data_IF_884515994769
#
_entry.id   IF_884515994769
#
_cell.length_a   1.000
_cell.length_b   1.000
_cell.length_c   1.000
_cell.angle_alpha   90.00
_cell.angle_beta   90.00
_cell.angle_gamma   90.00
#
_symmetry.space_group_name_H-M   'P 1'
#
loop_
_entity.id
_entity.type
_entity.pdbx_description
1 polymer ?
#
# COMPACT_ATOMS: atom_id res chain seq x y z
N UNK A 1 57.26 15.76 -37.87
CA UNK A 1 56.88 15.62 -36.69
C UNK A 1 55.75 15.94 -36.11
N UNK A 2 54.93 15.03 -35.99
CA UNK A 2 53.32 15.39 -36.12
C UNK A 2 52.94 15.17 -34.51
N UNK A 3 52.82 15.89 -33.94
CA UNK A 3 52.06 16.09 -32.86
C UNK A 3 50.26 15.75 -32.65
N UNK A 4 50.03 14.63 -32.14
CA UNK A 4 49.21 14.29 -31.64
C UNK A 4 48.00 15.21 -30.50
N UNK A 5 47.23 15.75 -30.71
CA UNK A 5 46.54 15.83 -29.73
C UNK A 5 45.77 15.17 -28.77
N UNK A 6 45.89 15.04 -27.58
CA UNK A 6 45.32 13.77 -26.84
C UNK A 6 44.02 14.87 -26.42
N UNK A 7 43.24 14.12 -26.47
CA UNK A 7 41.67 14.35 -26.20
C UNK A 7 41.70 14.08 -24.82
N UNK A 8 41.42 14.88 -23.63
CA UNK A 8 41.24 14.65 -22.19
C UNK A 8 39.56 14.03 -22.23
N UNK A 9 38.92 12.94 -22.16
CA UNK A 9 37.63 12.65 -21.95
C UNK A 9 37.24 13.34 -20.64
N UNK A 10 36.58 13.89 -20.26
CA UNK A 10 35.99 14.88 -19.04
C UNK A 10 34.58 14.03 -18.76
N UNK A 11 34.82 12.75 -17.69
CA UNK A 11 33.74 11.61 -17.46
C UNK A 11 32.84 12.51 -16.74
N UNK A 12 31.92 13.42 -17.32
CA UNK A 12 30.84 13.79 -15.75
C UNK A 12 30.12 12.76 -15.62
N UNK A 13 30.37 12.55 -14.01
CA UNK A 13 30.00 12.45 -13.33
C UNK A 13 28.41 12.61 -13.03
N UNK A 14 27.65 11.50 -13.68
CA UNK A 14 26.32 11.97 -13.56
C UNK A 14 25.51 10.99 -12.37
N UNK A 15 25.72 11.94 -11.15
CA UNK A 15 25.42 11.31 -9.69
C UNK A 15 23.56 11.14 -9.82
N UNK A 16 23.16 10.12 -9.18
CA UNK A 16 21.68 9.76 -8.97
C UNK A 16 21.17 10.78 -8.67
N UNK A 17 20.34 11.57 -9.19
CA UNK A 17 19.10 12.88 -9.66
C UNK A 17 18.02 12.17 -8.26
N UNK A 18 18.57 12.46 -7.19
CA UNK A 18 17.01 12.69 -6.20
C UNK A 18 16.55 13.23 -6.56
N UNK A 19 15.04 12.40 -7.47
CA UNK A 19 14.13 12.92 -7.70
C UNK A 19 13.24 13.96 -6.38
N UNK A 20 13.37 15.00 -6.70
CA UNK A 20 12.56 15.66 -5.69
C UNK A 20 11.70 15.31 -5.26
N UNK A 21 11.34 15.00 -4.03
CA UNK A 21 10.31 14.57 -3.59
C UNK A 21 9.48 15.75 -3.20
N UNK A 22 8.37 16.14 -4.62
CA UNK A 22 7.13 16.55 -4.01
C UNK A 22 6.29 15.39 -2.99
N UNK A 23 6.00 16.37 -1.89
CA UNK A 23 5.13 15.28 -1.21
C UNK A 23 4.35 14.82 -1.34
N UNK A 24 4.46 13.44 -1.29
CA UNK A 24 3.51 12.49 -2.16
C UNK A 24 2.00 12.88 -1.72
N UNK A 25 1.27 13.50 -2.32
CA UNK A 25 0.04 13.13 -2.40
C UNK A 25 -0.87 12.24 -1.74
N UNK A 26 -1.42 12.29 -0.43
CA UNK A 26 -1.83 10.74 0.29
C UNK A 26 -3.34 10.82 -0.55
N UNK A 27 -3.81 11.10 -1.38
CA UNK A 27 -4.86 10.90 -2.28
C UNK A 27 -4.50 10.06 -3.11
N UNK A 28 -3.30 10.36 -3.85
CA UNK A 28 -2.90 9.51 -4.49
C UNK A 28 -1.07 8.81 -4.56
N UNK A 29 -0.82 7.63 -4.45
CA UNK A 29 0.32 6.95 -4.55
C UNK A 29 0.34 6.28 -5.78
N UNK A 30 1.10 7.10 -6.71
CA UNK A 30 1.45 6.16 -7.83
C UNK A 30 2.61 5.27 -7.69
N UNK A 31 2.91 3.60 -8.01
CA UNK A 31 3.15 2.63 -7.59
C UNK A 31 4.83 3.03 -9.28
N UNK A 32 5.98 1.77 -8.25
CA UNK A 32 7.18 2.25 -9.14
C UNK A 32 7.29 0.94 -10.33
N UNK A 33 5.55 0.84 -10.46
CA UNK A 33 5.39 -0.28 -11.66
C UNK A 33 6.49 -1.22 -12.27
N UNK A 34 6.69 -2.43 -11.04
CA UNK A 34 7.46 -3.55 -11.21
C UNK A 34 7.45 -4.29 -12.81
N UNK A 35 7.66 -3.93 -13.98
CA UNK A 35 6.96 -4.70 -15.28
C UNK A 35 7.67 -6.07 -15.52
N UNK A 36 8.21 -6.52 -14.46
CA UNK A 36 8.59 -7.74 -14.44
C UNK A 36 7.65 -9.16 -14.04
N UNK A 37 6.58 -8.32 -12.84
CA UNK A 37 5.83 -8.90 -12.10
C UNK A 37 4.32 -9.09 -13.28
N UNK A 38 3.83 -9.61 -12.79
CA UNK A 38 2.89 -10.45 -14.07
C UNK A 38 1.40 -9.00 -13.68
N UNK A 39 0.44 -8.59 -14.45
CA UNK A 39 -0.08 -6.77 -14.28
C UNK A 39 -1.34 -7.00 -13.49
N UNK A 40 -1.76 -8.11 -12.77
CA UNK A 40 -2.41 -8.44 -11.88
C UNK A 40 -2.09 -8.51 -10.57
N UNK A 41 -0.39 -9.09 -10.16
CA UNK A 41 0.19 -8.57 -8.84
C UNK A 41 0.91 -7.05 -8.78
N UNK A 42 0.83 -6.67 -10.36
CA UNK A 42 1.78 -5.12 -10.26
C UNK A 42 0.62 -4.06 -9.66
N UNK A 43 0.91 -3.33 -8.27
CA UNK A 43 -0.29 -2.30 -8.18
C UNK A 43 0.14 -1.19 -9.43
N UNK A 44 -0.82 -0.28 -9.83
CA UNK A 44 -0.52 0.93 -10.31
C UNK A 44 -0.68 1.87 -9.50
N UNK A 45 -1.73 1.63 -8.74
CA UNK A 45 -2.16 3.02 -7.47
C UNK A 45 -2.64 2.97 -6.56
N UNK A 46 -2.82 3.52 -5.18
CA UNK A 46 -3.84 3.22 -4.53
C UNK A 46 -3.96 5.28 -4.31
N UNK A 47 -5.67 5.04 -4.80
CA UNK A 47 -6.14 6.27 -4.65
C UNK A 47 -6.91 6.22 -2.83
N UNK A 48 -6.99 7.80 -2.50
CA UNK A 48 -8.05 7.49 -1.07
C UNK A 48 -8.61 8.78 -1.48
N UNK A 49 -10.22 8.74 -0.53
CA UNK A 49 -10.78 9.58 -0.89
C UNK A 49 -11.75 9.55 0.52
N UNK A 50 -12.55 10.59 0.98
CA UNK A 50 -13.49 10.74 2.08
C UNK A 50 -14.77 10.16 1.19
N UNK A 51 -16.14 9.42 1.35
CA UNK A 51 -17.15 8.93 1.04
C UNK A 51 -18.19 9.66 1.23
N UNK A 52 -19.28 10.14 0.92
CA UNK A 52 -20.43 10.79 1.09
C UNK A 52 -21.14 10.40 2.92
N UNK A 53 -20.80 9.19 2.96
CA UNK A 53 -21.18 8.66 4.21
C UNK A 53 -20.56 8.17 5.16
N UNK A 54 -19.38 9.28 5.23
CA UNK A 54 -18.59 9.31 6.11
C UNK A 54 -17.44 7.98 6.40
N UNK A 55 -17.16 7.46 5.73
CA UNK A 55 -15.93 6.11 5.39
C UNK A 55 -14.79 6.78 4.94
N UNK A 56 -13.64 6.85 5.12
CA UNK A 56 -12.18 6.53 4.41
C UNK A 56 -12.19 5.48 3.22
N UNK A 57 -12.13 6.02 2.19
CA UNK A 57 -11.79 4.75 1.33
C UNK A 57 -10.80 5.03 0.45
N UNK A 58 -10.11 3.21 0.49
CA UNK A 58 -9.06 3.61 -0.39
C UNK A 58 -9.01 2.32 -1.69
N UNK A 59 -8.93 3.16 -2.68
CA UNK A 59 -8.94 2.24 -4.15
C UNK A 59 -7.67 1.99 -4.53
N UNK A 60 -7.29 0.63 -4.56
CA UNK A 60 -6.02 0.02 -5.02
C UNK A 60 -6.55 -0.52 -6.56
N UNK A 61 -5.54 0.19 -7.37
CA UNK A 61 -5.80 -0.46 -8.47
C UNK A 61 -4.24 -0.93 -8.93
N UNK A 62 -4.95 -2.30 -10.00
CA UNK A 62 -3.12 -3.34 -10.53
C UNK A 62 -3.31 -3.06 -11.75
N UNK A 63 -2.41 -3.32 -12.91
CA UNK A 63 -2.30 -3.07 -14.08
C UNK A 63 -3.13 -3.80 -14.62
N UNK A 64 -3.17 -5.29 -13.94
CA UNK A 64 -4.15 -5.83 -14.81
C UNK A 64 -5.33 -6.39 -14.38
N UNK A 65 -6.42 -6.89 -14.56
CA UNK A 65 -7.52 -7.99 -14.09
C UNK A 65 -7.13 -9.20 -13.63
N UNK A 66 -7.13 -9.78 -12.76
CA UNK A 66 -6.83 -10.97 -12.18
C UNK A 66 -8.39 -11.70 -12.06
N UNK A 67 -8.38 -12.57 -12.93
CA UNK A 67 -9.37 -13.78 -13.40
C UNK A 67 -9.15 -14.78 -12.47
N UNK A 68 -8.17 -15.54 -12.54
CA UNK A 68 -7.76 -17.15 -12.35
C UNK A 68 -6.83 -16.87 -11.73
N UNK A 69 -6.27 -16.13 -9.98
CA UNK A 69 -5.33 -16.08 -9.01
C UNK A 69 -4.97 -17.32 -8.07
N UNK A 70 -3.76 -17.28 -8.00
CA UNK A 70 -3.42 -18.88 -7.18
C UNK A 70 -4.72 -18.01 -5.66
N UNK A 71 -5.19 -19.30 -5.00
CA UNK A 71 -5.79 -19.39 -3.99
C UNK A 71 -5.27 -18.70 -2.50
N UNK A 72 -3.65 -18.57 -2.96
CA UNK A 72 -2.70 -18.18 -1.60
C UNK A 72 -2.43 -16.65 -2.22
N UNK A 73 -3.07 -15.91 -2.89
CA UNK A 73 -2.57 -14.46 -3.00
C UNK A 73 -3.73 -13.67 -3.27
N UNK A 74 -3.53 -12.19 -2.52
CA UNK A 74 -4.34 -11.68 -1.31
C UNK A 74 -3.70 -10.26 -2.12
N UNK A 75 -4.59 -9.29 -2.32
CA UNK A 75 -4.53 -7.75 -2.26
C UNK A 75 -4.76 -7.36 -0.79
N UNK A 76 -3.56 -6.60 0.05
CA UNK A 76 -3.32 -6.27 1.60
C UNK A 76 -3.25 -4.79 1.32
N UNK A 77 -4.74 -4.24 1.77
CA UNK A 77 -4.15 -3.04 2.86
C UNK A 77 -3.34 -3.07 4.01
N UNK A 78 -2.24 -2.11 4.46
CA UNK A 78 -2.12 -1.89 5.91
C UNK A 78 -2.66 -0.72 6.19
N UNK A 79 -2.94 -0.75 7.07
CA UNK A 79 -3.38 0.63 8.11
C UNK A 79 -2.51 0.55 9.70
N UNK A 80 -1.60 1.64 9.84
CA UNK A 80 -0.93 2.17 11.12
C UNK A 80 -1.42 2.83 11.81
N UNK A 81 -2.63 2.83 12.80
CA UNK A 81 -3.10 3.64 13.43
C UNK A 81 -3.10 2.25 14.83
N UNK A 82 -2.58 3.14 15.88
CA UNK A 82 -2.42 2.67 17.29
C UNK A 82 -2.22 1.27 17.13
N UNK A 83 -2.83 0.51 16.75
CA UNK A 83 -1.82 -0.74 16.10
C UNK A 83 -2.08 -1.13 14.64
N UNK A 84 -1.37 -2.36 14.71
CA UNK A 84 -1.16 -2.48 12.77
C UNK A 84 -2.80 -3.14 12.37
N UNK A 85 -3.96 -2.72 11.53
CA UNK A 85 -4.45 -3.49 10.78
C UNK A 85 -4.09 -4.06 9.74
N UNK A 86 -4.38 -5.18 9.14
CA UNK A 86 -4.10 -5.73 7.81
C UNK A 86 -5.71 -6.24 7.49
N UNK A 87 -6.05 -5.44 6.13
CA UNK A 87 -7.23 -6.61 5.43
C UNK A 87 -6.42 -6.49 3.99
N UNK A 88 -7.01 -7.96 4.09
CA UNK A 88 -7.14 -8.71 3.02
C UNK A 88 -8.63 -8.96 2.28
N UNK A 89 -8.13 -8.85 0.70
CA UNK A 89 -8.91 -9.45 -0.21
C UNK A 89 -8.33 -10.36 -1.01
N UNK A 90 -8.37 -11.67 -1.19
CA UNK A 90 -8.33 -12.60 -1.91
C UNK A 90 -8.22 -12.20 -3.30
N UNK A 91 -7.16 -12.61 -4.51
CA UNK A 91 -7.03 -11.74 -5.53
C UNK A 91 -7.64 -12.91 -6.54
N UNK A 92 -7.94 -14.40 -6.08
CA UNK A 92 -9.12 -15.12 -6.49
C UNK A 92 -10.39 -14.81 -6.63
N UNK A 93 -11.34 -14.93 -7.55
CA UNK A 93 -12.57 -14.08 -7.65
C UNK A 93 -13.43 -15.24 -7.02
N UNK A 94 -12.94 -16.84 -7.13
CA UNK A 94 -13.33 -17.97 -6.59
C UNK A 94 -13.47 -18.12 -5.49
N UNK A 95 -12.75 -17.48 -4.69
CA UNK A 95 -12.49 -17.53 -3.12
C UNK A 95 -13.79 -16.19 -2.15
N UNK A 96 -14.89 -15.78 -3.05
CA UNK A 96 -15.47 -14.19 -2.67
C UNK A 96 -14.93 -12.89 -2.36
N UNK A 97 -15.35 -12.07 -2.05
CA UNK A 97 -15.63 -11.15 -1.83
C UNK A 97 -15.12 -10.72 0.04
N UNK A 98 -15.12 -11.82 0.69
CA UNK A 98 -14.85 -11.55 2.21
C UNK A 98 -13.90 -11.42 2.80
N UNK A 99 -13.85 -9.92 3.13
CA UNK A 99 -12.52 -9.43 3.78
C UNK A 99 -11.64 -9.98 4.97
N UNK A 100 -10.50 -10.42 5.14
CA UNK A 100 -9.87 -11.09 6.11
C UNK A 100 -9.38 -9.76 6.91
N UNK A 101 -9.12 -9.62 7.94
CA UNK A 101 -9.09 -8.76 9.12
C UNK A 101 -8.19 -9.37 10.05
N UNK A 102 -6.63 -8.49 10.35
CA UNK A 102 -6.02 -9.04 11.08
C UNK A 102 -5.26 -7.83 12.19
N UNK A 103 -5.37 -7.84 13.28
CA UNK A 103 -4.63 -6.99 14.30
C UNK A 103 -3.21 -7.71 14.27
N UNK A 104 -1.90 -6.35 14.50
CA UNK A 104 -0.70 -7.23 15.21
C UNK A 104 -0.69 -5.45 16.12
N UNK A 105 0.82 -5.80 16.84
CA UNK A 105 0.81 -4.84 17.97
C UNK A 105 1.76 -3.77 16.84
N UNK A 106 1.92 -2.53 16.71
CA UNK A 106 2.82 -1.30 16.36
C UNK A 106 4.18 -1.60 16.78
N UNK A 107 5.18 -2.69 16.16
CA UNK A 107 6.13 -2.58 16.43
C UNK A 107 7.09 -1.24 15.32
N UNK A 108 7.99 -0.45 16.53
CA UNK A 108 8.89 0.98 15.33
C UNK A 108 9.61 0.49 14.14
N UNK A 109 9.66 -0.90 14.36
CA UNK A 109 11.20 -1.51 13.36
C UNK A 109 10.72 -1.89 12.35
N UNK A 110 9.24 -2.44 12.46
CA UNK A 110 8.86 -3.38 11.32
C UNK A 110 7.76 -2.65 10.45
N UNK A 111 7.80 -1.58 10.23
CA UNK A 111 7.43 -1.05 8.84
C UNK A 111 6.98 -1.51 7.80
N UNK A 112 8.48 -2.24 6.76
CA UNK A 112 8.32 -2.83 5.69
C UNK A 112 7.34 -4.47 5.93
N UNK A 113 6.43 -4.36 5.52
CA UNK A 113 5.59 -5.68 5.55
C UNK A 113 6.64 -7.23 5.15
N UNK A 114 7.79 -7.11 4.39
CA UNK A 114 8.46 -7.98 4.84
C UNK A 114 9.44 -8.43 5.32
N UNK A 115 9.54 -7.93 6.42
CA UNK A 115 10.40 -7.46 7.89
C UNK A 115 9.54 -8.35 9.40
N UNK A 116 7.51 -8.75 8.59
CA UNK A 116 6.41 -8.59 9.64
C UNK A 116 7.02 -10.15 9.63
N UNK A 117 7.77 -11.05 10.71
CA UNK A 117 7.47 -11.98 11.52
C UNK A 117 6.48 -11.84 12.75
N UNK A 118 5.08 -11.90 12.29
CA UNK A 118 4.22 -11.75 13.39
C UNK A 118 2.75 -12.18 13.97
N UNK A 119 2.59 -12.71 14.98
CA UNK A 119 1.27 -13.22 14.95
C UNK A 119 -0.16 -12.17 14.73
N UNK A 120 -0.58 -11.86 13.69
CA UNK A 120 -1.88 -11.02 13.88
C UNK A 120 -2.84 -12.35 14.12
N UNK A 121 -3.42 -11.54 14.80
CA UNK A 121 -4.98 -12.27 15.59
C UNK A 121 -5.87 -11.59 14.32
N UNK A 122 -6.78 -12.79 14.11
CA UNK A 122 -7.98 -12.34 13.20
C UNK A 122 -8.97 -10.91 14.11
N UNK A 123 -9.13 -10.24 13.91
CA UNK A 123 -9.98 -9.22 14.12
C UNK A 123 -11.46 -9.53 14.21
N UNK A 124 -11.98 -9.31 14.96
CA UNK A 124 -13.34 -9.92 15.32
C UNK A 124 -13.99 -8.38 15.45
N UNK A 125 -14.53 -7.60 14.56
CA UNK A 125 -14.74 -5.90 15.10
C UNK A 125 -16.23 -6.31 14.22
N UNK A 126 -16.70 -5.73 15.12
CA UNK A 126 -18.58 -5.21 14.39
C UNK A 126 -18.43 -3.73 13.45
N UNK A 127 -16.92 -3.53 13.37
CA UNK A 127 -17.12 -2.39 12.38
C UNK A 127 -17.10 -2.44 11.33
N UNK A 128 -18.15 -1.85 10.47
CA UNK A 128 -18.53 -1.68 9.11
C UNK A 128 -17.03 -1.59 8.12
N UNK A 129 -16.12 -1.59 8.24
CA UNK A 129 -14.98 -2.41 7.59
C UNK A 129 -15.69 -3.33 6.58
N UNK A 130 -15.66 -2.91 5.13
CA UNK A 130 -15.55 -3.27 3.96
C UNK A 130 -15.10 -3.30 2.92
N UNK A 131 -14.11 -4.25 2.26
CA UNK A 131 -13.29 -4.61 0.89
C UNK A 131 -14.39 -4.92 -0.21
N UNK A 132 -14.54 -4.77 -1.63
CA UNK A 132 -15.29 -4.96 -2.46
C UNK A 132 -14.31 -5.36 -3.68
N UNK A 133 -14.18 -5.96 -4.47
CA UNK A 133 -13.73 -5.95 -5.95
C UNK A 133 -14.09 -4.84 -6.65
N UNK A 134 -12.75 -4.32 -7.55
CA UNK A 134 -13.99 -3.41 -8.44
C UNK A 134 -12.78 -3.62 -9.80
N UNK A 135 -12.91 -2.83 -11.27
CA UNK A 135 -11.90 -3.30 -12.21
C UNK A 135 -10.67 -3.24 -11.65
N UNK A 136 -9.79 -3.98 -11.91
CA UNK A 136 -8.50 -4.01 -11.81
C UNK A 136 -7.83 -3.88 -10.29
N UNK A 137 -8.62 -4.10 -9.33
CA UNK A 137 -8.26 -4.06 -7.98
C UNK A 137 -9.28 -4.31 -7.04
N UNK A 138 -9.47 -3.80 -5.92
CA UNK A 138 -10.07 -3.52 -4.62
C UNK A 138 -10.56 -2.09 -4.07
N UNK A 139 -11.50 -1.74 -3.58
CA UNK A 139 -12.34 -1.07 -2.16
C UNK A 139 -11.74 -1.35 -1.15
N UNK A 140 -11.34 -0.69 -0.60
CA UNK A 140 -11.44 -0.94 1.11
C UNK A 140 -12.01 0.44 1.76
N UNK A 141 -12.73 -0.22 2.65
CA UNK A 141 -13.50 1.52 3.24
C UNK A 141 -13.36 0.64 4.57
N UNK A 142 -12.77 2.09 5.34
CA UNK A 142 -12.90 2.19 6.70
C UNK A 142 -14.16 3.19 7.18
N UNK A 143 -15.00 2.87 8.44
CA UNK A 143 -15.67 4.04 8.89
C UNK A 143 -14.81 5.15 9.70
N UNK A 144 -15.29 6.24 9.39
CA UNK A 144 -14.39 7.34 10.12
C UNK A 144 -14.72 7.68 12.29
N UNK A 145 -15.54 7.07 12.11
CA UNK A 145 -15.67 6.73 13.60
C UNK A 145 -14.29 5.85 14.11
N UNK A 146 -14.22 5.16 13.70
CA UNK A 146 -13.03 4.04 14.11
C UNK A 146 -12.04 4.65 14.54
N UNK A 147 -11.98 5.82 13.97
CA UNK A 147 -10.39 6.77 13.63
C UNK A 147 -10.48 7.43 15.25
N UNK A 148 -9.44 7.27 15.88
CA UNK A 148 -9.12 7.81 17.15
C UNK A 148 -7.77 9.85 16.11
N UNK A 149 -8.80 10.87 15.98
CA UNK A 149 -8.12 11.77 15.34
C UNK A 149 -7.19 11.83 15.97
N UNK A 150 -6.62 12.08 17.13
CA UNK A 150 -5.45 12.71 17.86
C UNK A 150 -4.44 11.33 17.64
N UNK A 151 -4.32 10.28 17.07
CA UNK A 151 -3.55 9.26 17.02
C UNK A 151 -2.80 9.45 15.35
N UNK A 152 -1.32 8.60 15.67
CA UNK A 152 -0.83 8.38 14.28
C UNK A 152 -1.67 7.38 12.93
N UNK A 153 -1.86 8.13 11.75
CA UNK A 153 -2.45 7.00 10.69
C UNK A 153 -1.13 7.08 9.19
N UNK A 154 -1.24 6.00 9.40
CA UNK A 154 -0.18 5.85 7.88
C UNK A 154 -1.12 4.43 6.84
N UNK A 155 -0.91 4.46 6.00
CA UNK A 155 -1.21 3.19 5.28
C UNK A 155 -0.64 2.91 4.01
N UNK A 156 -0.45 1.85 3.43
CA UNK A 156 0.16 1.61 2.22
C UNK A 156 -0.27 -0.21 1.73
N UNK A 157 -0.35 -0.24 0.55
CA UNK A 157 -0.65 -1.35 -0.27
C UNK A 157 -0.07 -2.22 -0.72
N UNK A 158 -0.38 -3.65 -0.75
CA UNK A 158 0.67 -4.98 -1.00
C UNK A 158 0.24 -5.76 -2.10
N UNK A 159 1.03 -6.58 -2.55
CA UNK A 159 0.46 -7.50 -3.63
C UNK A 159 0.90 -8.75 -2.56
N UNK A 160 0.56 -9.64 -2.18
CA UNK A 160 1.37 -10.74 -1.38
C UNK A 160 0.71 -12.35 -1.55
N UNK A 161 1.62 -12.99 -1.37
CA UNK A 161 1.37 -14.54 -0.82
C UNK A 161 1.60 -14.34 0.43
N UNK A 162 0.31 -15.57 0.63
CA UNK A 162 0.18 -15.78 2.19
C UNK A 162 -0.95 -17.07 2.45
N UNK A 163 -0.47 -17.41 3.73
CA UNK A 163 -1.25 -18.77 4.18
C UNK A 163 -1.93 -18.43 5.49
N UNK A 164 -2.95 -19.22 6.42
CA UNK A 164 -3.33 -18.99 7.71
C UNK A 164 -3.66 -20.05 7.90
N UNK A 165 -3.29 -19.87 9.34
CA UNK A 165 -2.95 -20.76 10.21
C UNK A 165 -3.68 -20.70 11.23
N UNK A 166 -4.80 -21.55 11.79
CA UNK A 166 -5.91 -20.94 12.70
C UNK A 166 -6.04 -19.23 12.43
N UNK A 167 -5.93 -18.60 13.40
CA UNK A 167 -6.28 -17.37 13.48
C UNK A 167 -5.49 -16.43 13.32
N UNK A 168 -3.99 -17.28 12.76
CA UNK A 168 -2.67 -16.63 12.41
C UNK A 168 -2.44 -16.24 10.95
N UNK A 169 -2.17 -15.16 10.54
CA UNK A 169 -1.66 -14.93 9.14
C UNK A 169 -0.21 -15.03 8.61
N UNK A 170 0.28 -15.49 7.90
CA UNK A 170 1.60 -15.73 7.70
C UNK A 170 1.63 -15.46 6.10
N UNK A 171 2.77 -14.18 5.97
CA UNK A 171 3.40 -13.85 4.74
C UNK A 171 4.23 -14.48 4.50
N UNK A 172 4.34 -14.91 2.76
CA UNK A 172 5.00 -15.98 2.63
C UNK A 172 5.74 -15.20 1.30
N UNK A 173 5.27 -14.19 1.00
CA UNK A 173 6.47 -13.16 -0.11
C UNK A 173 5.24 -12.01 -0.36
N UNK A 174 6.08 -11.10 -0.55
CA UNK A 174 5.88 -9.95 -1.16
C UNK A 174 5.66 -9.48 -2.35
N UNK A 175 5.02 -9.45 -3.14
CA UNK A 175 5.17 -9.25 -4.93
C UNK A 175 5.51 -7.65 -5.11
N UNK A 176 4.71 -6.53 -5.23
CA UNK A 176 4.80 -5.70 -5.04
C UNK A 176 4.24 -5.03 -3.43
N UNK A 177 4.73 -3.68 -3.60
CA UNK A 177 4.35 -2.51 -2.30
C UNK A 177 4.26 -1.11 -2.97
N UNK A 178 3.02 -0.79 -3.15
CA UNK A 178 2.63 0.99 -3.77
C UNK A 178 3.96 1.84 -3.89
N UNK A 179 3.85 2.45 -2.08
CA UNK A 179 5.34 3.23 -2.05
C UNK A 179 6.85 2.44 -1.78
N UNK A 180 6.97 1.51 -2.77
CA UNK A 180 8.06 0.48 -3.60
C UNK A 180 9.07 1.58 -3.52
N UNK A 181 10.47 2.20 -2.78
CA UNK A 181 11.60 2.57 -3.35
C UNK A 181 11.61 3.97 -2.53
N UNK A 182 10.39 4.42 -2.17
CA UNK A 182 10.29 5.86 -1.60
C UNK A 182 10.97 5.41 0.57
N UNK A 183 12.02 6.64 0.52
CA UNK A 183 12.90 7.22 1.67
C UNK A 183 12.16 7.15 2.69
N UNK A 184 11.22 7.70 3.06
CA UNK A 184 10.49 7.71 4.46
C UNK A 184 8.70 7.29 3.93
N UNK A 185 8.45 6.74 5.03
CA UNK A 185 7.22 6.43 5.11
C UNK A 185 6.99 7.48 6.49
N UNK A 186 6.30 8.38 5.57
CA UNK A 186 5.13 9.35 6.63
C UNK A 186 4.42 9.37 6.85
N UNK A 187 4.24 9.41 8.35
CA UNK A 187 3.29 9.43 9.29
C UNK A 187 2.79 10.73 9.35
N UNK A 188 1.24 10.36 9.55
CA UNK A 188 0.74 12.01 10.44
C UNK A 188 -0.39 11.90 11.08
N UNK A 189 -0.61 12.61 12.04
CA UNK A 189 -1.28 12.48 13.11
C UNK A 189 -2.93 12.21 11.87
N UNK A 190 -3.89 11.41 12.17
CA UNK A 190 -4.92 11.56 11.72
C UNK A 190 -5.96 12.42 11.14
N UNK A 191 -6.03 13.26 12.11
CA UNK A 191 -6.49 14.28 11.79
C UNK A 191 -6.15 15.20 10.47
N UNK A 192 -4.60 15.14 10.68
CA UNK A 192 -3.97 15.75 9.62
C UNK A 192 -4.25 15.44 7.98
N UNK A 193 -4.06 13.56 7.93
CA UNK A 193 -4.26 12.80 6.92
C UNK A 193 -5.49 13.25 5.93
N UNK A 194 -6.78 13.60 7.09
CA UNK A 194 -8.36 13.61 6.92
C UNK A 194 -8.15 15.02 6.19
N UNK A 195 -7.13 16.13 7.07
CA UNK A 195 -7.50 17.28 6.13
C UNK A 195 -7.07 17.80 4.93
N UNK A 196 -5.56 16.83 4.87
CA UNK A 196 -5.11 16.96 3.42
C UNK A 196 -5.73 15.97 2.49
N UNK A 197 -6.45 15.20 2.66
CA UNK A 197 -7.62 14.54 2.04
C UNK A 197 -9.11 15.42 1.58
N UNK A 198 -9.51 16.00 2.40
CA UNK A 198 -10.62 16.84 2.37
C UNK A 198 -10.22 18.36 1.32
N UNK A 199 -9.02 18.72 1.75
CA UNK A 199 -8.28 19.83 1.20
C UNK A 199 -8.75 20.21 -0.64
N UNK A 200 -8.71 21.33 -0.73
CA UNK A 200 -9.23 21.61 -2.69
C UNK A 200 -7.44 21.10 -3.14
N UNK A 201 -7.48 20.25 -4.06
CA UNK A 201 -6.27 20.40 -5.18
C UNK A 201 -6.31 21.76 -5.55
N UNK A 202 -4.70 22.06 -5.34
CA UNK A 202 -4.07 23.26 -5.65
C UNK A 202 -4.46 22.67 -7.55
N UNK A 203 -4.36 23.78 -7.85
CA UNK A 203 -4.34 23.97 -9.27
C UNK A 203 -3.37 24.44 -9.73
#
# INVERSE_FOLDING_TARGET
MNWTPVLISLFMIVGPVAAMQIEADPRSIASFMDKSLTPELDILQVATDISADNHLVFQVKTRGEQINGKNSDYLLLQILHEKTYLLLLPLNKEEGDKILIYEGTLQPENHKLSKITGEFKEYNLSADFTAKRIVRGAEFTVPLDWINYGADFNFDAYTIQASMQGNTLQINKVYDQARKGRKEEKRFSAITLLNKICSPKKR
#
